data_IF_114369827600
#
_entry.id   IF_114369827600
#
_cell.length_a   1.000
_cell.length_b   1.000
_cell.length_c   1.000
_cell.angle_alpha   90.00
_cell.angle_beta   90.00
_cell.angle_gamma   90.00
#
_symmetry.space_group_name_H-M   'P 1'
#
loop_
_entity.id
_entity.type
_entity.pdbx_description
1 polymer ?
2 non-polymer ?
3 non-polymer ?
4 non-polymer ?
5 non-polymer ?
6 water ?
#
# COMPACT_ATOMS: atom_id res chain seq x y z
N UNK A 1 -8.45 -6.03 16.86
CA UNK A 1 -7.16 -5.49 16.39
C UNK A 1 -6.89 -5.89 14.94
N UNK A 2 -5.73 -5.48 14.42
CA UNK A 2 -5.39 -5.70 12.99
C UNK A 2 -5.42 -7.17 12.53
N UNK A 3 -4.92 -8.09 13.35
CA UNK A 3 -4.94 -9.52 12.97
C UNK A 3 -6.27 -10.23 13.17
N UNK A 4 -7.32 -9.53 13.59
CA UNK A 4 -8.64 -10.13 13.79
C UNK A 4 -9.50 -10.10 12.54
N UNK A 5 -9.03 -9.42 11.52
CA UNK A 5 -9.70 -9.42 10.24
C UNK A 5 -9.41 -10.75 9.53
N UNK A 6 -10.45 -11.44 9.07
CA UNK A 6 -10.28 -12.74 8.43
C UNK A 6 -9.43 -12.60 7.18
N UNK A 7 -9.57 -11.50 6.44
CA UNK A 7 -8.73 -11.31 5.24
C UNK A 7 -7.26 -11.02 5.56
N UNK A 8 -7.00 -10.40 6.71
CA UNK A 8 -5.63 -10.22 7.21
C UNK A 8 -5.00 -11.58 7.47
N UNK A 9 -5.72 -12.45 8.15
CA UNK A 9 -5.25 -13.78 8.41
C UNK A 9 -5.04 -14.57 7.11
N UNK A 10 -5.96 -14.40 6.17
CA UNK A 10 -5.85 -15.04 4.88
C UNK A 10 -4.56 -14.65 4.15
N UNK A 11 -4.24 -13.36 4.13
CA UNK A 11 -3.03 -12.84 3.54
C UNK A 11 -1.75 -13.31 4.22
N UNK A 12 -1.78 -13.35 5.54
CA UNK A 12 -0.72 -13.95 6.32
C UNK A 12 -0.39 -15.37 5.93
N UNK A 13 -1.39 -16.23 5.67
CA UNK A 13 -1.09 -17.61 5.26
C UNK A 13 -0.26 -17.73 4.00
N UNK A 14 -0.37 -16.78 3.06
CA UNK A 14 0.54 -16.76 1.90
C UNK A 14 1.76 -15.84 2.07
N UNK A 15 1.99 -15.32 3.28
CA UNK A 15 3.04 -14.36 3.58
C UNK A 15 3.08 -13.16 2.65
N UNK A 16 1.90 -12.58 2.40
CA UNK A 16 1.85 -11.42 1.54
C UNK A 16 2.32 -10.21 2.31
N UNK A 17 2.82 -9.23 1.59
CA UNK A 17 3.19 -7.94 2.16
C UNK A 17 1.89 -7.13 2.23
N UNK A 18 1.56 -6.61 3.41
CA UNK A 18 0.41 -5.76 3.54
C UNK A 18 0.54 -4.80 4.72
N UNK A 19 -0.26 -3.73 4.68
CA UNK A 19 -0.42 -2.81 5.80
C UNK A 19 -1.89 -2.52 6.03
N UNK A 20 -2.18 -2.15 7.27
CA UNK A 20 -3.49 -1.68 7.71
C UNK A 20 -3.29 -0.24 8.19
N UNK A 21 -4.13 0.68 7.75
CA UNK A 21 -4.14 2.07 8.25
C UNK A 21 -5.43 2.38 8.99
N UNK A 22 -5.37 3.43 9.81
CA UNK A 22 -6.50 3.84 10.62
C UNK A 22 -6.87 5.26 10.17
N UNK A 23 -7.95 5.38 9.38
CA UNK A 23 -8.33 6.68 8.88
C UNK A 23 -9.06 7.54 9.88
N UNK A 24 -9.40 7.00 11.06
CA UNK A 24 -9.98 7.77 12.16
C UNK A 24 -8.95 8.63 12.89
N UNK A 25 -7.68 8.34 12.69
CA UNK A 25 -6.60 9.16 13.18
C UNK A 25 -6.17 10.15 12.07
N UNK A 26 -5.89 11.44 12.42
CA UNK A 26 -5.45 12.36 11.39
C UNK A 26 -4.27 11.84 10.53
N UNK A 27 -4.42 12.05 9.22
CA UNK A 27 -3.46 11.60 8.24
C UNK A 27 -3.35 10.08 8.08
N UNK A 28 -4.36 9.32 8.52
CA UNK A 28 -4.46 7.93 8.11
C UNK A 28 -3.14 7.11 8.22
N UNK A 29 -2.54 7.06 9.43
CA UNK A 29 -1.27 6.39 9.58
C UNK A 29 -1.39 4.86 9.52
N UNK A 30 -0.29 4.21 9.16
CA UNK A 30 -0.18 2.76 9.27
C UNK A 30 -0.25 2.39 10.76
N UNK A 31 -1.05 1.37 11.07
CA UNK A 31 -1.19 0.78 12.41
C UNK A 31 -0.85 -0.74 12.49
N UNK A 32 -0.54 -1.35 11.34
CA UNK A 32 0.05 -2.69 11.25
C UNK A 32 0.75 -2.84 9.91
N UNK A 33 1.88 -3.55 9.90
CA UNK A 33 2.55 -3.98 8.69
C UNK A 33 3.04 -5.40 8.87
N UNK A 34 2.88 -6.24 7.85
CA UNK A 34 3.35 -7.62 7.90
C UNK A 34 4.89 -7.67 7.81
N UNK A 35 5.44 -8.81 8.24
CA UNK A 35 6.86 -9.02 8.21
C UNK A 35 7.43 -8.83 6.81
N UNK A 36 6.72 -9.36 5.80
CA UNK A 36 7.09 -9.18 4.41
C UNK A 36 7.32 -7.72 4.01
N UNK A 37 6.42 -6.87 4.44
CA UNK A 37 6.49 -5.43 4.21
C UNK A 37 7.74 -4.80 4.87
N UNK A 38 7.99 -5.22 6.11
CA UNK A 38 9.11 -4.67 6.88
C UNK A 38 10.45 -5.06 6.26
N UNK A 39 10.51 -6.27 5.76
CA UNK A 39 11.69 -6.75 5.07
C UNK A 39 11.92 -6.08 3.73
N UNK A 40 10.86 -5.94 2.95
CA UNK A 40 10.93 -5.23 1.68
C UNK A 40 11.42 -3.77 1.83
N UNK A 41 10.90 -3.08 2.83
CA UNK A 41 11.17 -1.66 2.98
C UNK A 41 12.36 -1.31 3.87
N UNK A 42 12.81 -2.23 4.71
CA UNK A 42 13.96 -2.00 5.53
C UNK A 42 13.70 -1.29 6.84
N UNK A 43 12.43 -1.14 7.22
CA UNK A 43 12.03 -0.53 8.49
C UNK A 43 11.56 -1.53 9.55
N UNK A 44 11.72 -1.16 10.82
CA UNK A 44 11.20 -1.93 11.94
C UNK A 44 9.71 -1.64 12.09
N UNK A 45 8.95 -2.58 12.64
CA UNK A 45 7.52 -2.39 12.83
C UNK A 45 7.20 -1.08 13.61
N UNK A 46 7.91 -0.86 14.74
CA UNK A 46 7.67 0.28 15.59
C UNK A 46 7.89 1.62 14.85
N UNK A 47 8.83 1.62 13.92
CA UNK A 47 9.12 2.80 13.14
C UNK A 47 8.05 3.11 12.13
N UNK A 48 7.49 2.06 11.51
CA UNK A 48 6.48 2.27 10.49
C UNK A 48 5.12 2.67 11.07
N UNK A 49 4.73 2.01 12.16
CA UNK A 49 3.52 2.38 12.90
C UNK A 49 3.55 3.85 13.28
N UNK A 50 2.47 4.54 12.92
CA UNK A 50 2.36 5.98 13.17
C UNK A 50 2.73 6.83 11.97
N UNK A 51 3.34 6.25 10.94
CA UNK A 51 3.64 6.97 9.68
C UNK A 51 2.59 6.74 8.63
N UNK A 52 2.26 7.78 7.85
CA UNK A 52 1.49 7.60 6.61
C UNK A 52 2.39 6.87 5.64
N UNK A 53 1.83 5.99 4.82
CA UNK A 53 2.67 5.16 3.95
C UNK A 53 3.27 5.94 2.76
N UNK A 54 2.94 7.23 2.61
CA UNK A 54 3.62 8.07 1.61
C UNK A 54 5.13 8.19 1.87
N UNK A 55 5.57 7.84 3.08
CA UNK A 55 6.99 7.86 3.38
C UNK A 55 7.78 6.91 2.50
N UNK A 56 7.13 5.98 1.78
CA UNK A 56 7.83 5.16 0.81
C UNK A 56 8.03 5.85 -0.54
N UNK A 57 7.54 7.07 -0.69
CA UNK A 57 7.66 7.80 -1.98
C UNK A 57 8.88 8.71 -1.99
N UNK A 58 9.33 9.08 -3.20
CA UNK A 58 10.48 9.97 -3.37
C UNK A 58 10.46 10.66 -4.72
N UNK A 59 11.57 11.31 -5.09
CA UNK A 59 11.49 12.25 -6.21
C UNK A 59 11.12 11.62 -7.54
N UNK A 60 11.49 10.35 -7.75
CA UNK A 60 11.20 9.68 -9.02
C UNK A 60 9.86 8.96 -9.04
N UNK A 61 9.17 8.93 -7.89
CA UNK A 61 7.79 8.45 -7.82
C UNK A 61 6.92 9.41 -8.65
N UNK A 62 6.05 8.81 -9.48
CA UNK A 62 5.14 9.54 -10.36
C UNK A 62 4.02 10.13 -9.53
N UNK A 63 3.91 11.48 -9.51
CA UNK A 63 2.84 12.05 -8.70
C UNK A 63 1.44 11.71 -9.21
N UNK A 64 1.32 11.38 -10.50
CA UNK A 64 0.05 11.00 -11.10
C UNK A 64 -0.48 9.64 -10.58
N UNK A 65 0.42 8.68 -10.36
CA UNK A 65 0.12 7.42 -9.66
C UNK A 65 -0.38 7.67 -8.23
N UNK A 66 0.32 8.55 -7.53
CA UNK A 66 -0.01 8.85 -6.15
C UNK A 66 -1.36 9.52 -6.11
N UNK A 67 -1.65 10.36 -7.10
CA UNK A 67 -2.92 11.05 -7.17
C UNK A 67 -4.10 10.06 -7.47
N UNK A 68 -3.83 8.98 -8.20
CA UNK A 68 -4.81 7.90 -8.40
C UNK A 68 -5.22 7.23 -7.11
N UNK A 69 -4.24 7.03 -6.23
CA UNK A 69 -4.51 6.50 -4.90
C UNK A 69 -5.32 7.48 -4.06
N UNK A 70 -4.90 8.74 -4.03
CA UNK A 70 -5.58 9.74 -3.24
C UNK A 70 -7.06 9.84 -3.62
N UNK A 71 -7.31 9.95 -4.93
CA UNK A 71 -8.68 10.00 -5.46
C UNK A 71 -9.49 8.78 -5.15
N UNK A 72 -8.94 7.60 -5.34
CA UNK A 72 -9.62 6.35 -4.96
C UNK A 72 -10.03 6.31 -3.49
N UNK A 73 -9.13 6.74 -2.62
CA UNK A 73 -9.50 6.81 -1.21
C UNK A 73 -10.58 7.89 -0.99
N UNK A 74 -10.44 9.02 -1.66
CA UNK A 74 -11.43 10.08 -1.60
C UNK A 74 -12.80 9.60 -2.07
N UNK A 75 -12.86 8.95 -3.23
CA UNK A 75 -14.12 8.60 -3.90
C UNK A 75 -14.71 7.27 -3.43
N UNK A 76 -14.09 6.61 -2.44
CA UNK A 76 -14.54 5.29 -1.96
C UNK A 76 -14.35 4.14 -2.95
N UNK A 77 -13.22 4.11 -3.64
CA UNK A 77 -12.97 3.13 -4.71
C UNK A 77 -11.77 2.24 -4.34
N UNK A 78 -11.92 0.93 -4.56
CA UNK A 78 -10.76 0.06 -4.65
C UNK A 78 -9.77 0.66 -5.65
N UNK A 79 -8.50 0.62 -5.33
CA UNK A 79 -7.46 1.13 -6.24
C UNK A 79 -6.31 0.16 -6.40
N UNK A 80 -5.82 0.01 -7.62
CA UNK A 80 -4.59 -0.73 -7.91
C UNK A 80 -3.65 0.14 -8.75
N UNK A 81 -2.42 0.40 -8.28
CA UNK A 81 -1.44 1.15 -9.04
C UNK A 81 -0.09 0.44 -9.00
N UNK A 82 0.76 0.80 -9.96
CA UNK A 82 2.16 0.48 -9.90
C UNK A 82 2.95 1.79 -9.76
N UNK A 83 3.81 1.84 -8.76
CA UNK A 83 4.62 3.03 -8.52
C UNK A 83 5.97 2.71 -7.89
N UNK A 84 6.90 3.64 -8.07
CA UNK A 84 8.27 3.51 -7.57
C UNK A 84 8.26 3.90 -6.10
N UNK A 85 8.85 3.03 -5.31
CA UNK A 85 8.99 3.24 -3.88
C UNK A 85 10.46 3.13 -3.45
N UNK A 86 10.71 3.58 -2.24
CA UNK A 86 12.02 3.79 -1.64
C UNK A 86 12.14 3.08 -0.28
N UNK A 87 13.19 2.30 -0.14
CA UNK A 87 13.53 1.66 1.14
C UNK A 87 14.16 2.68 2.08
N UNK A 88 14.30 2.31 3.34
CA UNK A 88 15.00 3.10 4.34
C UNK A 88 16.38 3.57 3.81
N UNK A 89 17.12 2.71 3.13
CA UNK A 89 18.45 3.10 2.62
C UNK A 89 18.46 3.97 1.32
N UNK A 90 17.28 4.39 0.84
CA UNK A 90 17.18 5.17 -0.40
C UNK A 90 17.10 4.37 -1.71
N UNK A 91 17.31 3.06 -1.68
CA UNK A 91 17.26 2.24 -2.88
C UNK A 91 15.81 2.06 -3.26
N UNK A 92 15.55 1.84 -4.55
CA UNK A 92 14.19 1.83 -5.03
C UNK A 92 13.73 0.46 -5.50
N UNK A 93 12.42 0.31 -5.57
CA UNK A 93 11.77 -0.85 -6.15
C UNK A 93 10.41 -0.41 -6.70
N UNK A 94 9.89 -1.23 -7.63
CA UNK A 94 8.55 -1.05 -8.13
C UNK A 94 7.55 -1.84 -7.29
N UNK A 95 6.45 -1.16 -6.92
CA UNK A 95 5.44 -1.64 -5.97
C UNK A 95 4.11 -1.63 -6.70
N UNK A 96 3.53 -2.81 -6.89
CA UNK A 96 2.13 -2.91 -7.30
C UNK A 96 1.29 -2.92 -6.04
N UNK A 97 0.43 -1.92 -5.92
CA UNK A 97 -0.25 -1.63 -4.69
C UNK A 97 -1.74 -1.86 -4.89
N UNK A 98 -2.36 -2.62 -3.99
CA UNK A 98 -3.79 -2.97 -4.03
C UNK A 98 -4.44 -2.45 -2.73
N UNK A 99 -5.38 -1.52 -2.87
CA UNK A 99 -5.97 -0.85 -1.72
C UNK A 99 -7.48 -0.97 -1.71
N UNK A 100 -8.00 -1.29 -0.54
CA UNK A 100 -9.43 -1.41 -0.33
C UNK A 100 -9.79 -0.93 1.06
N UNK A 101 -10.99 -0.39 1.17
CA UNK A 101 -11.61 0.00 2.43
C UNK A 101 -12.27 -1.18 3.12
N UNK A 102 -12.06 -1.26 4.43
CA UNK A 102 -12.72 -2.21 5.32
C UNK A 102 -13.80 -1.41 6.06
N UNK A 103 -15.04 -1.85 5.90
CA UNK A 103 -16.19 -1.07 6.32
C UNK A 103 -16.95 -1.78 7.38
N UNK A 104 -17.69 -1.01 8.16
CA UNK A 104 -18.67 -1.52 9.11
C UNK A 104 -20.06 -1.62 8.46
N UNK A 105 -21.05 -2.04 9.25
CA UNK A 105 -22.41 -2.22 8.78
C UNK A 105 -23.14 -1.02 8.23
N UNK A 106 -22.62 0.19 8.47
CA UNK A 106 -23.19 1.44 7.94
C UNK A 106 -22.34 1.98 6.79
N UNK A 107 -21.29 1.25 6.40
CA UNK A 107 -20.45 1.68 5.30
C UNK A 107 -19.34 2.62 5.71
N UNK A 108 -19.18 2.88 7.01
CA UNK A 108 -18.11 3.78 7.45
C UNK A 108 -16.80 3.02 7.32
N UNK A 109 -15.78 3.65 6.77
CA UNK A 109 -14.48 3.02 6.62
C UNK A 109 -13.80 2.97 7.99
N UNK A 110 -13.59 1.78 8.50
CA UNK A 110 -12.98 1.62 9.81
C UNK A 110 -11.45 1.41 9.73
N UNK A 111 -10.98 0.82 8.63
CA UNK A 111 -9.56 0.69 8.31
C UNK A 111 -9.40 0.60 6.79
N UNK A 112 -8.20 0.90 6.33
CA UNK A 112 -7.83 0.55 4.97
C UNK A 112 -6.81 -0.56 5.03
N UNK A 113 -6.95 -1.48 4.08
CA UNK A 113 -6.05 -2.60 3.86
C UNK A 113 -5.33 -2.40 2.53
N UNK A 114 -4.00 -2.48 2.56
CA UNK A 114 -3.17 -2.27 1.40
C UNK A 114 -2.18 -3.40 1.21
N UNK A 115 -2.26 -4.09 0.07
CA UNK A 115 -1.34 -5.19 -0.27
C UNK A 115 -0.27 -4.69 -1.25
N UNK A 116 1.01 -5.03 -0.99
CA UNK A 116 2.15 -4.62 -1.83
C UNK A 116 2.82 -5.82 -2.48
N UNK A 117 2.97 -5.77 -3.80
CA UNK A 117 3.72 -6.77 -4.54
C UNK A 117 4.85 -6.07 -5.24
N UNK A 118 6.06 -6.42 -4.85
CA UNK A 118 7.27 -5.96 -5.55
C UNK A 118 7.30 -6.59 -6.92
N UNK A 119 7.50 -5.80 -7.94
CA UNK A 119 7.47 -6.30 -9.29
C UNK A 119 8.72 -5.84 -10.00
N UNK A 120 9.05 -6.55 -11.06
CA UNK A 120 10.22 -6.22 -11.82
C UNK A 120 10.00 -4.91 -12.59
N UNK A 121 11.11 -4.33 -13.01
CA UNK A 121 11.08 -3.14 -13.86
C UNK A 121 10.34 -3.40 -15.14
N UNK A 122 10.61 -4.56 -15.74
CA UNK A 122 10.01 -4.93 -17.00
C UNK A 122 8.49 -5.09 -16.85
N UNK A 123 8.08 -5.76 -15.79
CA UNK A 123 6.67 -5.87 -15.47
C UNK A 123 6.04 -4.46 -15.25
N UNK A 124 6.63 -3.64 -14.37
CA UNK A 124 6.16 -2.26 -14.15
C UNK A 124 6.04 -1.47 -15.47
N UNK A 125 7.08 -1.57 -16.29
CA UNK A 125 7.13 -0.95 -17.64
C UNK A 125 5.89 -1.35 -18.47
N UNK A 126 5.69 -2.66 -18.58
CA UNK A 126 4.58 -3.17 -19.36
C UNK A 126 3.22 -2.86 -18.73
N UNK A 127 3.11 -2.92 -17.40
CA UNK A 127 1.82 -2.63 -16.75
C UNK A 127 1.41 -1.19 -17.01
N UNK A 128 2.35 -0.28 -16.81
CA UNK A 128 2.10 1.16 -16.93
C UNK A 128 1.81 1.55 -18.35
N UNK A 129 2.50 0.93 -19.30
CA UNK A 129 2.22 1.19 -20.68
C UNK A 129 0.84 0.73 -21.12
N UNK A 130 0.41 -0.43 -20.65
CA UNK A 130 -0.93 -0.95 -20.89
C UNK A 130 -1.98 -0.05 -20.23
N UNK A 131 -1.77 0.29 -18.97
CA UNK A 131 -2.58 1.31 -18.29
C UNK A 131 -2.78 2.55 -19.15
N UNK A 132 -1.66 3.09 -19.65
CA UNK A 132 -1.68 4.34 -20.40
C UNK A 132 -2.41 4.15 -21.73
N UNK A 133 -2.15 3.03 -22.42
CA UNK A 133 -2.80 2.69 -23.70
C UNK A 133 -4.29 2.45 -23.60
N UNK A 134 -4.65 1.57 -22.66
CA UNK A 134 -6.05 1.25 -22.36
C UNK A 134 -6.87 2.50 -21.99
N UNK A 135 -6.20 3.44 -21.32
CA UNK A 135 -6.82 4.64 -20.71
C UNK A 135 -7.56 5.51 -21.73
X LIG B 1 -3.77 8.38 3.18
X LIG C 1 6.04 4.53 15.56
X LIG D 1 -1.49 12.51 0.38
X LIG D 1 -1.08 11.58 -0.74
X LIG D 1 0.36 11.15 -0.56
X LIG D 1 -1.24 12.30 -2.07
X LIG D 1 -2.05 10.30 -0.70
X LIG D 1 -1.87 9.17 -1.55
X LIG D 1 -0.79 8.26 -0.98
X LIG D 1 0.48 8.93 -0.98
X LIG D 1 -1.17 7.80 0.42
X LIG D 1 -2.51 7.30 0.37
X LIG D 1 -0.21 6.73 0.97
X LIG D 1 -0.62 6.27 2.26
X LIG D 1 -0.17 5.55 0.01
X LIG D 1 0.21 4.32 0.67
X LIG D 1 -0.75 3.57 1.34
X LIG D 1 -1.90 4.15 1.83
X LIG D 1 -2.84 3.35 2.47
X LIG D 1 -4.09 3.96 3.05
X LIG D 1 -2.63 1.90 2.59
X LIG D 1 -3.65 1.04 3.28
X LIG D 1 -1.48 1.32 2.07
X LIG D 1 -0.54 2.10 1.44
X LIG D 1 1.45 3.74 0.39
X LIG D 1 2.20 4.43 -0.48
X LIG D 1 1.87 2.41 0.99
X LIG D 1 3.13 1.97 0.33
X LIG D 1 3.59 0.88 0.71
X LIG D 1 3.83 2.77 -0.49
X LIG D 1 3.38 3.96 -0.91
X LIG D 1 4.04 4.66 -1.69
X LIG D 1 0.71 1.43 0.87
X LIG E 1 2.58 2.00 -0.48
X LIG E 1 1.28 2.47 0.07
X LIG E 1 0.92 3.88 -0.21
X LIG E 1 1.76 4.65 -0.94
X LIG E 1 3.33 2.88 -1.19
X LIG E 1 2.91 4.17 -1.40
X LIG E 1 -2.78 1.78 2.57
X LIG E 1 -3.20 3.18 2.31
X LIG E 1 -2.39 4.03 1.55
X LIG E 1 -1.17 3.57 1.03
X LIG E 1 -0.76 2.17 1.32
X LIG E 1 -1.57 1.33 2.07
X LIG E 1 0.44 1.66 0.82
X LIG E 1 -3.64 0.86 3.38
X LIG E 1 -4.49 3.70 2.85
X LIG E 1 -0.65 5.76 -0.09
X LIG E 1 -0.37 6.92 0.84
X LIG E 1 -1.31 8.09 0.43
X LIG E 1 -1.04 8.59 -1.01
X LIG E 1 -2.01 9.66 -1.50
X LIG E 1 -0.29 4.39 0.28
X LIG E 1 3.60 4.98 -2.06
X LIG E 1 2.97 0.81 -0.24
X LIG E 1 -2.25 10.63 -0.47
X LIG E 1 -0.48 6.50 2.20
X LIG E 1 0.31 9.09 -1.11
X LIG E 1 -2.69 7.70 0.52
X LIG E 1 -1.68 12.79 -1.60
X LIG E 1 0.13 11.67 -0.28
X LIG E 1 -1.77 12.67 0.89
X LIG E 1 -1.37 11.97 -0.35
#
# INVERSE_FOLDING_TARGET
>A
GAMDYSLVKALQTAQQNFVISDPSIPDNPIVYASQGFLTLTGYALSEVLGRNCRFLQGPETDPKAVEKVRKGLERGEDTTVVLLNYRKDGSTFWNQLFIAALRDGEGNVVNYLGVQCKVSEDYAKAFLKNEENEK
>B hetero
1 CL CL
>C hetero
1 MG MG
>D hetero
1 5DD O3P P O1P O2P O5' C5' C4' O4' C3' O3' C2' O2' C1' N10 C9A C9 C8 C8M C7 C7M C6 C5A C10 N1 C4A C4 O4 N3 C2 O2 C1
>E hetero
1 9O9 C4 C5 C6 N1 N3 C2 CAA CAB CAC CAD CAE CAF CAJ CAO CAP CAS CAT CAU CAV CAW NAG O2 O4 OAX OAY OAZ OBA OBC OBD OBE PBB
#
